data_IF_130071789348
#
_entry.id   IF_130071789348
#
_cell.length_a   1.000
_cell.length_b   1.000
_cell.length_c   1.000
_cell.angle_alpha   90.00
_cell.angle_beta   90.00
_cell.angle_gamma   90.00
#
_symmetry.space_group_name_H-M   'P 1'
#
loop_
_entity.id
_entity.type
_entity.pdbx_description
1 polymer ?
#
# COMPACT_ATOMS: atom_id res chain seq x y z
N UNK A 1 -34.65 17.38 -41.09
CA UNK A 1 -34.14 16.23 -40.47
C UNK A 1 -32.76 16.48 -40.02
N UNK A 2 -31.92 16.91 -38.90
CA UNK A 2 -30.63 17.38 -38.96
C UNK A 2 -30.08 17.09 -37.24
N UNK A 3 -30.47 15.75 -36.65
CA UNK A 3 -30.49 16.29 -35.36
C UNK A 3 -29.66 14.88 -34.09
N UNK A 4 -29.62 14.01 -35.05
CA UNK A 4 -29.33 12.81 -34.77
C UNK A 4 -28.11 12.37 -34.29
N UNK A 5 -26.78 13.03 -34.79
CA UNK A 5 -25.53 13.27 -34.96
C UNK A 5 -24.91 13.78 -33.67
N UNK A 6 -25.45 14.91 -33.32
CA UNK A 6 -25.21 15.71 -32.20
C UNK A 6 -25.09 15.25 -30.91
N UNK A 7 -26.41 14.44 -30.55
CA UNK A 7 -26.46 13.40 -29.49
C UNK A 7 -26.10 12.74 -28.88
N UNK A 8 -25.62 11.79 -29.95
CA UNK A 8 -24.54 10.86 -29.93
C UNK A 8 -23.19 10.91 -29.62
N UNK A 9 -22.59 12.17 -30.19
CA UNK A 9 -21.37 12.53 -29.81
C UNK A 9 -21.23 12.90 -27.93
N UNK A 10 -22.29 13.54 -28.24
CA UNK A 10 -22.05 14.26 -26.63
C UNK A 10 -22.50 12.98 -25.39
N UNK A 11 -22.66 11.59 -25.67
CA UNK A 11 -23.06 10.86 -25.31
C UNK A 11 -22.06 10.16 -24.99
N UNK A 12 -21.12 9.80 -25.87
CA UNK A 12 -19.90 9.18 -26.39
C UNK A 12 -19.03 9.92 -24.94
N UNK A 13 -18.85 11.22 -25.22
CA UNK A 13 -17.79 11.95 -24.36
C UNK A 13 -18.54 12.02 -22.43
N UNK A 14 -19.70 12.02 -22.53
CA UNK A 14 -20.38 11.32 -20.76
C UNK A 14 -19.85 9.85 -20.43
N UNK A 15 -20.04 9.04 -21.50
CA UNK A 15 -19.33 7.30 -20.95
C UNK A 15 -18.17 8.09 -20.74
N UNK A 16 -17.34 8.08 -21.08
CA UNK A 16 -15.69 9.08 -21.47
C UNK A 16 -15.30 9.65 -19.84
N UNK A 17 -16.28 10.48 -19.74
CA UNK A 17 -16.28 11.37 -17.99
C UNK A 17 -16.16 10.22 -17.46
N UNK A 18 -17.47 9.38 -16.89
CA UNK A 18 -17.51 8.47 -16.35
C UNK A 18 -16.37 7.65 -15.59
N UNK A 19 -16.07 7.03 -17.29
CA UNK A 19 -14.61 5.98 -17.13
C UNK A 19 -13.74 6.89 -16.14
N UNK A 20 -13.86 8.29 -16.77
CA UNK A 20 -11.95 8.72 -16.03
C UNK A 20 -12.32 8.93 -14.51
N UNK A 21 -13.60 9.61 -13.76
CA UNK A 21 -13.94 9.04 -12.69
C UNK A 21 -14.48 7.91 -11.54
N UNK A 22 -14.56 7.03 -12.77
CA UNK A 22 -14.28 5.42 -12.21
C UNK A 22 -12.48 5.06 -11.92
N UNK A 23 -11.94 5.61 -13.06
CA UNK A 23 -10.18 5.31 -12.96
C UNK A 23 -9.60 6.09 -11.82
N UNK A 24 -10.13 7.52 -11.87
CA UNK A 24 -9.53 7.92 -10.41
C UNK A 24 -10.00 7.84 -9.35
N UNK A 25 -11.14 7.14 -9.07
CA UNK A 25 -11.87 6.47 -7.88
C UNK A 25 -11.04 5.38 -7.69
N UNK A 26 -11.16 4.32 -8.31
CA UNK A 26 -9.97 3.29 -7.96
C UNK A 26 -8.50 2.78 -7.75
N UNK A 27 -8.10 4.33 -8.56
CA UNK A 27 -6.82 4.28 -8.29
C UNK A 27 -6.69 4.93 -7.28
N UNK A 28 -7.22 5.84 -6.51
CA UNK A 28 -6.71 6.51 -5.22
C UNK A 28 -7.20 5.63 -4.00
N UNK A 29 -8.55 4.34 -4.32
CA UNK A 29 -8.69 3.61 -3.13
C UNK A 29 -7.58 2.81 -2.54
N UNK A 30 -6.70 2.30 -4.04
CA UNK A 30 -5.85 1.21 -4.15
C UNK A 30 -4.44 2.01 -3.70
N UNK A 31 -4.02 3.45 -4.06
CA UNK A 31 -2.88 3.71 -3.92
C UNK A 31 -3.32 4.59 -2.04
N UNK A 32 -4.53 4.80 -1.62
CA UNK A 32 -4.07 5.14 0.01
C UNK A 32 -4.53 3.64 0.47
N UNK A 33 -4.84 2.40 -0.12
CA UNK A 33 -4.83 1.04 0.59
C UNK A 33 -2.89 0.85 0.95
N UNK A 34 -2.48 1.11 -0.20
CA UNK A 34 -0.92 0.72 -0.44
C UNK A 34 -0.01 1.80 0.70
N UNK A 35 -0.42 3.07 0.78
CA UNK A 35 0.20 4.15 1.89
C UNK A 35 0.23 3.25 3.07
N UNK A 36 -1.33 3.17 3.01
CA UNK A 36 -1.24 2.20 4.62
C UNK A 36 -0.67 1.10 4.87
N UNK A 37 -0.57 0.31 3.71
CA UNK A 37 0.85 -0.81 3.91
C UNK A 37 1.74 -0.95 3.84
N UNK A 38 2.44 0.47 3.44
CA UNK A 38 3.82 1.23 3.66
C UNK A 38 4.05 1.59 5.10
N UNK A 39 3.45 2.47 5.72
CA UNK A 39 3.09 2.71 6.81
C UNK A 39 3.54 1.62 7.69
N UNK A 40 2.76 0.51 7.85
CA UNK A 40 2.67 -0.49 8.65
C UNK A 40 3.80 -1.29 8.72
N UNK A 41 4.47 -1.26 7.48
CA UNK A 41 5.44 -2.23 7.25
C UNK A 41 6.63 -2.12 6.85
N UNK A 42 7.15 -0.56 7.29
CA UNK A 42 8.05 0.25 6.96
C UNK A 42 9.51 -0.09 7.35
N UNK A 43 9.83 -0.97 8.47
CA UNK A 43 10.87 -1.67 8.52
C UNK A 43 10.94 -3.20 7.96
N UNK A 44 10.09 -3.60 6.99
CA UNK A 44 10.25 -4.74 6.78
C UNK A 44 9.67 -4.77 4.93
N UNK A 45 9.87 -3.67 4.65
CA UNK A 45 10.04 -3.56 3.09
C UNK A 45 11.29 -3.40 2.43
N UNK A 46 11.76 -4.14 1.75
CA UNK A 46 12.88 -4.25 1.20
C UNK A 46 13.01 -2.65 0.02
N UNK A 47 14.56 -1.58 0.49
CA UNK A 47 13.62 -0.49 -0.27
C UNK A 47 14.15 -0.92 -2.13
N UNK A 48 13.57 -1.28 -2.73
CA UNK A 48 13.69 -1.95 -4.09
C UNK A 48 13.42 -1.21 -4.82
N UNK A 49 13.56 -0.66 -5.87
CA UNK A 49 13.13 0.35 -6.52
C UNK A 49 11.24 -0.30 -7.23
N UNK A 50 11.05 -1.65 -7.44
CA UNK A 50 10.56 -2.59 -7.94
C UNK A 50 8.77 -2.34 -6.56
N UNK A 51 9.09 -1.89 -4.91
CA UNK A 51 8.39 -1.47 -4.37
C UNK A 51 7.08 -0.38 -4.85
N UNK A 52 7.88 0.72 -5.15
CA UNK A 52 7.72 1.89 -5.90
C UNK A 52 6.85 2.27 -6.94
N UNK A 53 7.14 0.98 -7.92
CA UNK A 53 6.16 0.92 -9.25
C UNK A 53 5.22 0.43 -9.17
N UNK A 54 4.43 -0.05 -8.57
CA UNK A 54 2.55 0.18 -8.10
C UNK A 54 2.14 1.81 -7.70
N UNK A 55 2.67 2.37 -6.80
CA UNK A 55 2.29 3.63 -6.60
C UNK A 55 2.38 4.43 -7.57
N UNK A 56 3.42 4.37 -8.44
CA UNK A 56 4.22 5.32 -9.31
C UNK A 56 2.94 5.18 -10.42
N UNK A 57 2.44 4.03 -11.24
CA UNK A 57 1.46 3.55 -12.15
C UNK A 57 0.56 4.17 -11.53
N UNK A 58 -0.22 3.94 -10.92
CA UNK A 58 -1.52 4.34 -9.95
C UNK A 58 -1.87 6.08 -9.80
N UNK A 59 -0.71 6.60 -9.64
CA UNK A 59 -0.46 8.01 -9.36
C UNK A 59 -0.09 8.49 -11.01
N UNK A 60 0.38 8.12 -12.23
CA UNK A 60 0.49 8.68 -13.48
C UNK A 60 -1.29 7.84 -14.09
N UNK A 61 -1.84 6.79 -13.70
CA UNK A 61 -3.22 6.02 -14.09
C UNK A 61 -4.37 7.65 -14.13
N UNK A 62 -4.00 8.09 -12.55
CA UNK A 62 -4.99 9.03 -11.75
C UNK A 62 -4.63 10.62 -12.66
N UNK A 63 -3.27 10.74 -12.80
CA UNK A 63 -3.09 11.93 -13.73
C UNK A 63 -3.46 12.29 -15.29
N UNK A 64 -3.45 11.13 -16.25
CA UNK A 64 -4.34 10.88 -17.26
C UNK A 64 -5.68 10.63 -17.29
N UNK A 65 -5.97 10.03 -16.24
CA UNK A 65 -7.16 10.40 -16.58
C UNK A 65 -8.49 11.62 -16.06
N UNK A 66 -7.08 12.23 -15.05
CA UNK A 66 -7.62 14.09 -15.18
C UNK A 66 -7.45 14.77 -16.35
N UNK A 67 -6.50 14.79 -16.92
CA UNK A 67 -6.52 15.13 -18.06
C UNK A 67 -6.87 14.82 -19.13
N UNK A 68 -7.52 13.78 -19.24
CA UNK A 68 -8.68 12.97 -20.28
C UNK A 68 -9.69 13.83 -19.99
N UNK A 69 -10.57 13.61 -18.95
CA UNK A 69 -11.57 13.99 -17.98
C UNK A 69 -11.86 15.62 -18.31
N UNK A 70 -10.65 16.70 -18.50
CA UNK A 70 -10.51 17.61 -18.81
C UNK A 70 -10.87 18.22 -20.31
N UNK A 71 -10.20 17.09 -21.21
CA UNK A 71 -10.39 17.28 -22.71
C UNK A 71 -11.76 16.49 -23.04
N UNK A 72 -12.56 15.75 -22.25
CA UNK A 72 -13.66 15.51 -22.85
C UNK A 72 -14.87 16.04 -22.59
N UNK A 73 -14.54 17.08 -21.22
CA UNK A 73 -15.18 18.30 -20.96
C UNK A 73 -15.60 19.55 -21.85
N UNK A 74 -14.10 19.53 -22.32
CA UNK A 74 -13.69 20.63 -23.89
C UNK A 74 -14.46 20.30 -25.13
N UNK A 75 -14.30 18.95 -25.17
CA UNK A 75 -14.88 18.18 -26.67
C UNK A 75 -16.70 18.42 -26.72
N UNK A 76 -16.94 18.56 -25.26
CA UNK A 76 -18.33 18.05 -25.35
C UNK A 76 -18.91 19.74 -25.27
N UNK A 77 -17.81 20.96 -24.74
CA UNK A 77 -18.36 22.40 -24.58
C UNK A 77 -17.93 23.19 -26.44
N UNK A 78 -17.13 22.35 -26.57
CA UNK A 78 -16.87 23.56 -27.89
C UNK A 78 -17.34 22.54 -29.90
N UNK A 79 -17.88 21.02 -29.03
CA UNK A 79 -19.13 20.28 -30.10
C UNK A 79 -17.72 19.64 -31.04
N UNK A 80 -16.01 19.81 -30.74
CA UNK A 80 -15.20 19.76 -31.61
C UNK A 80 -15.01 18.04 -30.60
N UNK A 81 -14.37 17.24 -31.53
CA UNK A 81 -13.54 16.32 -31.60
C UNK A 81 -11.99 16.29 -30.62
N UNK A 82 -11.99 15.59 -29.20
CA UNK A 82 -10.52 15.64 -29.23
C UNK A 82 -9.96 14.17 -29.14
N UNK A 83 -9.35 13.80 -29.92
CA UNK A 83 -9.22 12.59 -29.86
C UNK A 83 -7.93 12.13 -28.87
N UNK A 84 -7.07 13.05 -28.88
CA UNK A 84 -6.27 13.37 -27.31
C UNK A 84 -7.16 12.86 -26.29
N UNK A 85 -8.30 13.51 -25.72
CA UNK A 85 -8.68 12.95 -24.76
C UNK A 85 -9.02 12.08 -24.86
N UNK A 86 -9.21 10.95 -25.72
CA UNK A 86 -10.10 9.59 -25.66
C UNK A 86 -8.14 8.58 -25.41
N UNK A 87 -7.48 9.57 -26.07
CA UNK A 87 -6.18 8.52 -25.74
C UNK A 87 -5.59 8.50 -24.85
N UNK A 88 -5.71 9.65 -23.81
CA UNK A 88 -5.52 9.93 -22.25
C UNK A 88 -6.19 8.94 -21.45
N UNK A 89 -7.54 8.87 -21.68
CA UNK A 89 -8.16 8.00 -21.07
C UNK A 89 -7.70 6.56 -21.15
N UNK A 90 -7.64 6.09 -21.93
CA UNK A 90 -7.02 4.36 -22.72
C UNK A 90 -5.88 4.54 -21.87
N UNK A 91 -4.59 4.85 -21.86
CA UNK A 91 -3.47 4.94 -21.08
C UNK A 91 -3.82 4.92 -19.59
N UNK A 92 -4.91 6.00 -18.87
CA UNK A 92 -4.92 5.84 -17.89
C UNK A 92 -5.48 4.64 -17.04
N UNK A 93 -6.50 3.82 -18.03
CA UNK A 93 -7.01 2.61 -17.65
C UNK A 93 -5.60 1.09 -17.95
N UNK A 94 -5.05 1.51 -18.65
CA UNK A 94 -3.81 0.44 -19.12
C UNK A 94 -3.26 1.06 -17.94
N UNK A 95 -2.95 2.05 -17.92
CA UNK A 95 -1.58 2.31 -15.86
C UNK A 95 -2.69 1.63 -14.86
N UNK A 96 -3.70 2.17 -14.98
CA UNK A 96 -4.11 1.35 -13.83
C UNK A 96 -4.17 -0.34 -13.99
N UNK A 97 -4.29 -0.63 -14.72
CA UNK A 97 -4.39 -2.09 -14.91
C UNK A 97 -2.68 -2.75 -14.46
N UNK A 98 -2.29 -2.07 -14.84
CA UNK A 98 -0.29 -2.31 -14.68
C UNK A 98 -0.01 -2.00 -13.49
N UNK A 99 -0.85 -1.46 -12.85
CA UNK A 99 -0.24 -0.90 -11.44
C UNK A 99 -1.07 -1.75 -10.32
N UNK A 100 -2.42 -1.81 -10.49
CA UNK A 100 -2.53 -3.27 -9.70
C UNK A 100 -2.14 -4.26 -10.03
N UNK A 101 -1.29 -5.14 -11.07
CA UNK A 101 -0.66 -6.09 -11.49
C UNK A 101 0.24 -5.94 -10.63
N UNK A 102 1.33 -4.65 -10.93
CA UNK A 102 2.54 -4.45 -10.38
C UNK A 102 2.74 -4.61 -8.36
N UNK A 103 1.38 -4.70 -7.93
CA UNK A 103 1.02 -4.62 -6.55
C UNK A 103 1.71 -6.28 -6.01
N UNK A 104 1.87 -7.42 -6.99
CA UNK A 104 2.40 -8.51 -6.77
C UNK A 104 3.39 -8.57 -6.47
N UNK A 105 3.95 -7.70 -7.07
CA UNK A 105 5.70 -7.73 -6.97
C UNK A 105 6.28 -6.74 -6.08
N UNK A 106 5.23 -6.45 -4.84
CA UNK A 106 6.16 -5.63 -3.19
C UNK A 106 6.51 -6.95 -2.92
N UNK A 107 7.66 -6.88 -2.59
CA UNK A 107 8.56 -7.49 -1.85
C UNK A 107 8.73 -7.22 -0.21
N UNK A 108 8.23 -7.75 0.41
CA UNK A 108 7.88 -7.60 1.92
C UNK A 108 8.57 -8.98 2.55
N UNK A 109 9.10 -8.61 3.49
CA UNK A 109 9.05 -9.63 4.27
C UNK A 109 9.12 -9.47 5.70
N UNK A 110 8.10 -10.78 5.92
CA UNK A 110 7.04 -11.23 6.86
C UNK A 110 7.94 -11.87 8.48
N UNK A 111 9.33 -11.93 8.26
CA UNK A 111 10.40 -11.79 9.23
C UNK A 111 10.59 -11.34 10.38
N UNK A 112 10.19 -9.65 9.85
CA UNK A 112 10.28 -8.61 10.81
C UNK A 112 8.40 -8.33 11.81
N UNK A 113 7.51 -8.70 11.34
CA UNK A 113 6.33 -8.20 11.97
C UNK A 113 6.38 -8.42 13.51
N UNK A 114 5.96 -7.68 14.63
CA UNK A 114 5.88 -7.75 15.97
C UNK A 114 5.20 -8.63 16.22
N UNK A 115 4.36 -9.75 15.84
CA UNK A 115 3.68 -10.55 15.97
C UNK A 115 4.42 -11.64 16.15
N UNK A 116 5.17 -11.78 14.71
CA UNK A 116 5.76 -12.99 14.45
C UNK A 116 6.88 -12.70 15.99
N UNK A 117 8.03 -11.77 15.76
CA UNK A 117 8.71 -11.41 17.39
C UNK A 117 8.39 -12.16 18.17
N UNK A 118 6.75 -11.45 18.99
CA UNK A 118 6.44 -11.87 19.83
C UNK A 118 5.96 -13.39 19.89
N UNK A 119 5.56 -13.93 18.90
CA UNK A 119 5.14 -15.27 18.96
C UNK A 119 6.49 -16.01 19.13
N UNK A 120 7.72 -15.55 18.36
CA UNK A 120 8.76 -16.78 18.37
C UNK A 120 9.64 -16.04 19.89
N UNK A 121 9.21 -15.49 20.37
CA UNK A 121 9.89 -14.90 22.17
C UNK A 121 9.04 -16.13 22.86
N UNK A 122 8.01 -15.96 22.82
CA UNK A 122 7.15 -16.80 23.56
C UNK A 122 6.96 -18.30 23.45
N UNK A 123 7.67 -18.58 22.35
CA UNK A 123 8.00 -20.03 21.91
C UNK A 123 9.69 -20.02 22.49
N UNK A 124 9.84 -19.58 22.05
CA UNK A 124 11.62 -19.60 23.23
C UNK A 124 11.84 -19.46 24.62
N UNK A 125 10.44 -18.98 24.78
CA UNK A 125 10.43 -18.43 26.37
C UNK A 125 9.56 -19.98 27.08
N UNK A 126 9.00 -20.32 26.21
CA UNK A 126 7.96 -21.80 26.79
C UNK A 126 9.12 -22.69 27.39
N UNK A 127 10.07 -22.90 26.59
CA UNK A 127 11.81 -23.65 27.27
C UNK A 127 12.35 -22.89 28.05
N UNK A 128 12.40 -21.70 28.42
CA UNK A 128 12.69 -21.24 29.52
C UNK A 128 11.76 -20.81 30.50
N UNK A 129 11.86 -21.47 31.56
CA UNK A 129 10.84 -21.36 32.94
C UNK A 129 9.84 -20.03 32.71
N UNK A 130 9.82 -19.37 31.83
CA UNK A 130 9.44 -17.51 31.89
C UNK A 130 8.77 -17.53 30.86
N UNK A 131 7.04 -17.77 31.24
CA UNK A 131 6.17 -17.74 30.49
C UNK A 131 6.03 -16.33 30.23
N UNK A 132 6.65 -15.87 28.80
CA UNK A 132 6.35 -14.17 28.55
C UNK A 132 5.00 -14.31 27.76
N UNK A 133 3.90 -13.29 27.88
CA UNK A 133 2.98 -13.00 27.59
C UNK A 133 2.26 -11.75 27.25
N UNK A 134 1.56 -11.24 26.25
CA UNK A 134 1.58 -9.96 26.07
C UNK A 134 0.66 -8.96 27.34
N UNK A 135 0.21 -9.67 28.16
CA UNK A 135 -0.06 -9.23 29.01
C UNK A 135 1.04 -9.17 30.60
N UNK A 136 2.47 -9.51 30.43
CA UNK A 136 2.92 -9.40 31.44
C UNK A 136 4.32 -8.24 30.96
N UNK A 137 4.17 -7.84 29.80
CA UNK A 137 4.71 -6.75 29.07
C UNK A 137 4.54 -5.78 29.30
N UNK A 138 5.55 -4.76 30.20
CA UNK A 138 5.80 -3.41 30.61
C UNK A 138 5.69 -2.16 29.57
N UNK A 139 7.24 -2.76 28.80
CA UNK A 139 7.68 -2.06 27.68
C UNK A 139 8.59 -3.31 26.27
N UNK A 140 8.45 -2.29 25.15
CA UNK A 140 9.32 -3.08 24.08
C UNK A 140 10.11 -1.39 23.87
N UNK A 141 11.43 -1.56 23.41
CA UNK A 141 12.31 -1.08 23.00
C UNK A 141 12.84 -1.66 22.05
N UNK A 142 12.93 -0.78 20.70
CA UNK A 142 14.08 -1.32 20.09
C UNK A 142 15.54 -0.27 19.46
N UNK A 143 16.33 -1.28 19.47
CA UNK A 143 17.65 -0.95 19.48
C UNK A 143 18.51 -1.50 18.54
N UNK A 144 18.99 -0.97 17.77
CA UNK A 144 20.25 -1.64 16.61
C UNK A 144 19.58 -2.92 15.87
N UNK A 145 18.31 -3.47 15.56
CA UNK A 145 16.85 -4.37 15.21
C UNK A 145 17.11 -5.38 16.49
N UNK A 146 17.24 -5.04 17.76
CA UNK A 146 16.95 -6.14 18.71
C UNK A 146 16.19 -5.88 19.46
N UNK A 147 15.36 -6.28 19.86
CA UNK A 147 14.09 -6.11 20.48
C UNK A 147 14.24 -6.30 22.41
N UNK A 148 14.05 -5.31 22.81
CA UNK A 148 14.29 -4.87 24.43
C UNK A 148 12.90 -4.90 24.92
N UNK A 149 12.52 -6.16 25.80
CA UNK A 149 11.46 -6.20 26.32
C UNK A 149 11.57 -6.72 27.86
N UNK A 150 11.16 -5.44 28.55
CA UNK A 150 10.80 -5.44 29.85
C UNK A 150 9.68 -6.17 30.34
N UNK A 151 9.13 -7.31 31.02
CA UNK A 151 8.16 -7.74 31.79
C UNK A 151 8.78 -7.91 32.54
N UNK A 152 7.12 -8.40 33.44
CA UNK A 152 6.95 -8.24 34.76
C UNK A 152 6.86 -10.09 35.24
N UNK A 153 7.52 -10.86 35.75
CA UNK A 153 7.37 -12.52 35.92
C UNK A 153 7.67 -12.48 37.76
N UNK A 154 6.53 -13.02 38.66
CA UNK A 154 6.97 -13.07 39.90
C UNK A 154 7.53 -11.76 40.96
N UNK A 155 7.10 -10.67 40.62
CA UNK A 155 7.23 -9.28 40.88
C UNK A 155 8.47 -8.87 40.74
N UNK A 156 9.19 -9.27 39.62
CA UNK A 156 10.37 -9.20 39.53
C UNK A 156 10.25 -8.11 37.81
N UNK A 157 10.97 -7.13 37.33
CA UNK A 157 11.14 -7.04 36.13
C UNK A 157 12.30 -7.40 35.63
N UNK A 158 12.61 -8.26 34.49
CA UNK A 158 13.06 -9.10 33.72
C UNK A 158 13.28 -8.35 32.36
N UNK A 159 14.35 -8.25 31.74
CA UNK A 159 14.66 -8.04 30.53
C UNK A 159 14.86 -8.81 29.58
N UNK A 160 14.78 -8.90 28.62
CA UNK A 160 14.62 -10.01 27.56
C UNK A 160 15.16 -9.23 26.09
N UNK A 161 16.50 -9.42 25.82
CA UNK A 161 17.19 -9.03 24.46
C UNK A 161 16.63 -10.23 23.33
N UNK A 162 15.87 -9.99 22.45
CA UNK A 162 15.81 -11.15 21.38
C UNK A 162 16.52 -10.12 20.12
N UNK A 163 16.93 -10.74 19.20
CA UNK A 163 17.85 -10.12 18.24
C UNK A 163 16.89 -10.37 17.12
N UNK A 164 16.63 -9.58 16.28
CA UNK A 164 16.09 -9.25 15.02
C UNK A 164 16.44 -10.19 14.26
N UNK A 165 18.18 -9.65 13.85
CA UNK A 165 19.09 -10.75 13.07
C UNK A 165 18.98 -12.00 13.42
N UNK A 166 19.30 -12.33 14.57
CA UNK A 166 19.29 -13.68 14.90
C UNK A 166 18.23 -14.77 14.70
N UNK A 167 17.40 -14.14 15.01
CA UNK A 167 15.55 -14.18 15.28
C UNK A 167 16.22 -15.48 16.47
N UNK A 168 16.46 -15.00 17.52
CA UNK A 168 16.89 -15.46 18.76
C UNK A 168 16.85 -14.83 20.03
N UNK A 169 16.60 -15.03 21.11
CA UNK A 169 16.79 -14.30 22.49
C UNK A 169 18.94 -14.48 22.76
N UNK A 170 19.51 -13.48 22.59
CA UNK A 170 20.37 -13.21 22.70
C UNK A 170 21.01 -13.36 24.30
N UNK A 171 20.02 -12.75 24.83
CA UNK A 171 20.03 -11.85 26.14
C UNK A 171 19.22 -12.05 27.42
N UNK A 172 19.40 -12.50 28.90
CA UNK A 172 18.67 -12.60 29.57
C UNK A 172 19.28 -11.65 30.83
N UNK A 173 18.23 -10.83 31.37
CA UNK A 173 18.57 -9.53 32.59
C UNK A 173 17.24 -9.53 33.95
#
# INVERSE_FOLDING_TARGET
>A
MCQSGDKSHVEAWKSLIELSKTTISIASAILTALIGFYVLNQESINATKLNYLAPLLLIFSMVAAMYGFGRAIRAIKTGNSETSGVVLINVSVLLLAAGVLSISLIDYDKSGSLDRVLSDIERETKTLKIKLTASNIKKVDVVNSDYLISYESAGKITIVTYSGKENRIIKLE
#
